data_IF_073283471982
#
_entry.id   IF_073283471982
#
_cell.length_a   1.000
_cell.length_b   1.000
_cell.length_c   1.000
_cell.angle_alpha   90.00
_cell.angle_beta   90.00
_cell.angle_gamma   90.00
#
_symmetry.space_group_name_H-M   'P 1'
#
loop_
_entity.id
_entity.type
_entity.pdbx_description
1 polymer ?
#
# COMPACT_ATOMS: atom_id res chain seq x y z
N UNK A 1 -29.18 -7.10 17.06
CA UNK A 1 -29.69 -5.44 16.80
C UNK A 1 -29.04 -4.58 17.04
N UNK A 2 -28.89 -3.81 18.04
CA UNK A 2 -27.88 -2.99 18.82
C UNK A 2 -26.30 -3.86 18.79
N UNK A 3 -26.14 -4.57 18.96
CA UNK A 3 -24.92 -5.73 19.18
C UNK A 3 -24.31 -5.57 17.62
N UNK A 4 -25.05 -6.12 16.92
CA UNK A 4 -24.80 -6.36 15.29
C UNK A 4 -23.87 -4.82 14.57
N UNK A 5 -25.09 -4.24 15.10
CA UNK A 5 -24.71 -2.35 14.68
C UNK A 5 -23.30 -1.92 15.10
N UNK A 6 -22.66 -2.29 16.35
CA UNK A 6 -21.93 -1.89 17.10
C UNK A 6 -20.63 -2.53 16.45
N UNK A 7 -20.95 -4.15 16.23
CA UNK A 7 -19.65 -4.73 15.53
C UNK A 7 -19.38 -4.07 13.88
N UNK A 8 -20.49 -4.02 14.11
CA UNK A 8 -20.36 -3.21 11.95
C UNK A 8 -19.79 -1.98 12.15
N UNK A 9 -19.81 -0.81 12.82
CA UNK A 9 -19.50 0.13 13.36
C UNK A 9 -18.04 0.25 13.29
N UNK A 10 -17.56 -0.45 14.25
CA UNK A 10 -15.92 -1.00 14.89
C UNK A 10 -15.16 -1.57 13.38
N UNK A 11 -15.98 -2.77 12.70
CA UNK A 11 -15.26 -3.28 11.78
C UNK A 11 -15.02 -2.13 10.76
N UNK A 12 -15.39 -1.18 10.70
CA UNK A 12 -15.25 0.07 9.35
C UNK A 12 -14.46 0.58 10.37
N UNK A 13 -14.88 1.33 11.13
CA UNK A 13 -14.04 2.60 12.34
C UNK A 13 -12.30 1.72 12.48
N UNK A 14 -12.43 0.52 12.76
CA UNK A 14 -10.87 -0.31 13.22
C UNK A 14 -9.71 -0.83 12.31
N UNK A 15 -10.98 -1.48 10.83
CA UNK A 15 -10.26 -2.27 10.57
C UNK A 15 -10.86 -3.29 11.03
N UNK A 16 -10.75 -4.17 11.98
CA UNK A 16 -11.06 -5.29 12.68
C UNK A 16 -12.37 -5.89 11.86
N UNK A 17 -11.94 -6.38 10.67
CA UNK A 17 -12.54 -7.57 10.03
C UNK A 17 -11.78 -8.47 9.37
N UNK A 18 -11.49 -9.41 9.03
CA UNK A 18 -10.40 -10.63 8.56
C UNK A 18 -10.25 -10.02 7.77
N UNK A 19 -8.65 -10.17 7.74
CA UNK A 19 -7.28 -9.84 7.09
C UNK A 19 -7.64 -9.81 5.65
N UNK A 20 -7.41 -8.77 4.90
CA UNK A 20 -7.73 -8.30 3.49
C UNK A 20 -7.30 -9.08 2.79
N UNK A 21 -7.84 -9.65 1.58
CA UNK A 21 -7.46 -10.56 0.78
C UNK A 21 -6.39 -9.92 0.40
N UNK A 22 -4.97 -10.68 -0.30
CA UNK A 22 -3.84 -10.08 -1.28
C UNK A 22 -4.33 -9.45 -1.94
N UNK A 23 -5.06 -9.01 -2.65
CA UNK A 23 -5.18 -8.11 -4.11
C UNK A 23 -6.27 -7.23 -3.65
N UNK A 24 -7.25 -6.90 -2.41
CA UNK A 24 -7.68 -5.92 -1.83
C UNK A 24 -7.36 -4.86 -1.71
N UNK A 25 -7.98 -4.01 -2.43
CA UNK A 25 -7.14 -2.69 -2.48
C UNK A 25 -6.64 -1.89 -1.01
N UNK A 26 -5.24 -0.99 -1.08
CA UNK A 26 -4.86 -0.49 -0.06
C UNK A 26 -6.56 0.02 0.97
N UNK A 27 -6.39 0.09 2.30
CA UNK A 27 -7.13 0.99 2.73
C UNK A 27 -6.88 2.51 3.06
N UNK A 28 -7.54 3.54 3.99
CA UNK A 28 -7.35 4.57 3.86
C UNK A 28 -5.76 4.79 5.30
N UNK A 29 -5.75 4.13 6.19
CA UNK A 29 -4.57 3.62 7.11
C UNK A 29 -3.38 3.09 6.49
N UNK A 30 -3.61 2.36 5.73
CA UNK A 30 -2.40 2.01 4.62
C UNK A 30 -2.12 3.18 3.45
N UNK A 31 -2.84 3.91 2.71
CA UNK A 31 -2.48 4.79 2.13
C UNK A 31 -1.24 5.82 3.09
N UNK A 32 -2.12 5.86 4.49
CA UNK A 32 -1.53 7.41 5.09
C UNK A 32 -0.35 6.69 5.97
N UNK A 33 0.17 5.06 6.19
CA UNK A 33 1.20 4.58 6.67
C UNK A 33 2.43 4.66 5.65
N UNK A 34 2.18 4.64 3.73
CA UNK A 34 2.73 3.82 2.99
C UNK A 34 3.63 5.72 3.05
N UNK A 35 2.47 6.72 2.66
CA UNK A 35 3.15 7.82 2.53
C UNK A 35 4.30 8.55 3.62
N UNK A 36 3.65 7.79 5.45
CA UNK A 36 4.51 8.32 6.33
C UNK A 36 5.53 7.63 6.54
N UNK A 37 5.46 6.17 5.81
CA UNK A 37 7.04 5.70 5.36
C UNK A 37 8.02 6.37 4.35
N UNK A 38 7.62 7.00 3.53
CA UNK A 38 8.56 7.59 2.13
C UNK A 38 8.49 8.77 2.81
N UNK A 39 7.93 9.88 4.10
CA UNK A 39 8.13 11.04 4.27
C UNK A 39 9.30 10.76 5.01
N UNK A 40 9.34 9.79 5.93
CA UNK A 40 10.83 9.29 6.86
C UNK A 40 12.45 9.71 6.15
N UNK A 41 12.03 9.17 5.26
CA UNK A 41 13.11 9.57 3.96
C UNK A 41 13.45 10.87 2.71
N UNK A 42 11.96 11.06 2.57
CA UNK A 42 11.47 12.00 1.14
C UNK A 42 10.92 12.83 1.88
N UNK A 43 10.64 13.65 2.70
CA UNK A 43 10.19 14.52 3.44
C UNK A 43 9.33 15.60 2.34
N UNK A 44 10.34 16.20 1.07
CA UNK A 44 9.96 16.99 0.20
C UNK A 44 9.58 16.80 -1.34
N UNK A 45 8.52 15.56 -1.23
CA UNK A 45 7.53 15.01 -2.53
C UNK A 45 6.11 15.20 -2.02
N UNK A 46 5.51 15.20 -3.71
CA UNK A 46 4.49 15.15 -3.64
C UNK A 46 4.17 14.22 -3.94
N UNK A 47 2.62 13.37 -4.06
CA UNK A 47 2.04 11.84 -4.30
C UNK A 47 1.48 11.91 -5.22
N UNK A 48 1.39 11.19 -5.86
CA UNK A 48 0.42 11.13 -7.62
C UNK A 48 -0.53 9.96 -7.48
N UNK A 49 0.70 9.28 -7.30
CA UNK A 49 -0.51 7.66 -6.64
C UNK A 49 -0.04 6.89 -5.57
N UNK A 50 -0.69 6.62 -4.75
CA UNK A 50 -0.90 5.60 -3.94
C UNK A 50 -1.80 4.08 -4.18
N UNK A 51 -0.74 3.22 -4.20
CA UNK A 51 -1.53 1.95 -4.91
C UNK A 51 -1.13 0.80 -4.28
N UNK A 52 -2.04 -0.21 -3.88
CA UNK A 52 -1.50 -1.82 -3.78
C UNK A 52 -0.51 -2.50 -4.83
N UNK A 53 0.69 -2.49 -4.73
CA UNK A 53 1.83 -3.07 -5.23
C UNK A 53 0.84 -4.77 -5.31
N UNK A 54 0.53 -5.26 -6.33
CA UNK A 54 -0.13 -6.46 -6.11
C UNK A 54 1.20 -7.80 -6.05
N UNK A 55 0.49 -8.87 -5.06
CA UNK A 55 1.77 -9.79 -5.35
C UNK A 55 1.85 -11.01 -6.13
N UNK A 56 3.75 -10.70 -6.20
CA UNK A 56 4.02 -11.87 -7.39
C UNK A 56 3.11 -13.27 -7.50
N UNK A 57 3.05 -13.23 -9.03
CA UNK A 57 2.11 -14.62 -9.31
C UNK A 57 2.41 -15.90 -8.60
N UNK A 58 3.60 -15.98 -8.51
CA UNK A 58 4.64 -17.30 -8.51
C UNK A 58 4.26 -17.11 -6.59
N UNK A 59 4.07 -16.12 -5.56
CA UNK A 59 3.85 -16.26 -4.44
C UNK A 59 2.21 -16.45 -3.95
N UNK A 60 1.29 -15.56 -5.02
CA UNK A 60 0.10 -15.51 -4.73
C UNK A 60 -0.56 -16.91 -4.87
N UNK A 61 -0.17 -17.74 -6.22
CA UNK A 61 -0.38 -18.94 -6.15
C UNK A 61 0.20 -19.90 -5.17
N UNK A 62 0.94 -19.72 -4.85
CA UNK A 62 1.37 -20.82 -3.47
C UNK A 62 0.55 -20.56 -2.62
N UNK A 63 0.08 -19.47 -2.07
CA UNK A 63 -0.61 -18.76 -0.52
C UNK A 63 -2.12 -19.59 -1.00
N UNK A 64 -2.77 -19.14 -2.35
CA UNK A 64 -4.16 -19.88 -2.86
C UNK A 64 -4.39 -21.19 -2.50
N UNK A 65 -3.46 -21.84 -2.82
CA UNK A 65 -3.10 -22.88 -2.84
C UNK A 65 -3.48 -24.10 -1.50
N UNK A 66 -2.76 -23.48 -0.40
CA UNK A 66 -2.53 -23.62 0.81
C UNK A 66 -2.35 -22.33 1.87
N UNK A 67 -3.26 -21.64 2.13
CA UNK A 67 -3.20 -20.69 2.60
C UNK A 67 -3.18 -20.89 4.26
N UNK A 68 -3.45 -21.93 5.03
CA UNK A 68 -3.06 -22.31 6.43
C UNK A 68 -1.60 -22.28 7.09
N UNK A 69 -0.91 -23.04 5.83
CA UNK A 69 0.73 -23.16 5.69
C UNK A 69 1.11 -22.39 5.27
N UNK A 70 0.62 -21.56 4.82
CA UNK A 70 1.78 -20.59 3.48
C UNK A 70 1.80 -19.32 4.25
N UNK A 71 3.02 -18.59 4.06
CA UNK A 71 2.96 -17.14 4.67
C UNK A 71 2.06 -16.11 3.54
N UNK A 72 1.09 -15.23 4.15
CA UNK A 72 0.80 -14.47 3.53
C UNK A 72 1.80 -13.76 2.99
N UNK A 73 1.24 -13.26 1.68
CA UNK A 73 2.36 -12.53 0.80
C UNK A 73 2.29 -11.00 1.04
N UNK A 74 3.70 -10.29 1.27
CA UNK A 74 3.87 -9.08 1.93
C UNK A 74 2.42 -8.10 1.45
N UNK A 75 2.16 -7.22 2.16
CA UNK A 75 1.55 -5.85 1.52
C UNK A 75 2.19 -4.69 1.24
N UNK A 76 2.37 -4.29 -0.17
CA UNK A 76 3.72 -3.58 -0.69
C UNK A 76 2.79 -2.66 -0.93
N UNK A 77 3.00 -0.98 -0.72
CA UNK A 77 2.17 0.15 -1.61
C UNK A 77 3.24 0.17 -2.51
N UNK A 78 2.70 0.11 -4.11
CA UNK A 78 3.19 0.92 -4.93
C UNK A 78 3.07 2.97 -4.83
N UNK A 79 4.10 3.67 -5.20
CA UNK A 79 3.95 5.29 -4.63
C UNK A 79 4.57 6.17 -5.82
N UNK A 80 4.02 6.38 -6.70
CA UNK A 80 4.65 7.51 -7.28
C UNK A 80 4.54 8.75 -6.94
N UNK A 81 5.51 10.01 -6.86
CA UNK A 81 5.95 11.05 -6.07
C UNK A 81 7.05 11.93 -6.98
N UNK A 82 6.23 12.87 -7.24
CA UNK A 82 6.92 14.16 -7.62
C UNK A 82 7.33 14.90 -6.57
N UNK A 83 9.10 15.09 -7.42
CA UNK A 83 9.81 16.03 -6.21
C UNK A 83 10.21 17.10 -7.14
N UNK A 84 10.77 17.93 -6.36
CA UNK A 84 11.39 18.70 -6.77
C UNK A 84 12.08 19.11 -8.55
N UNK A 85 11.56 20.09 -9.49
CA UNK A 85 11.45 20.20 -10.85
C UNK A 85 11.24 18.61 -11.54
N UNK A 86 10.02 18.63 -11.18
CA UNK A 86 9.00 18.00 -11.82
C UNK A 86 9.87 16.68 -11.86
N UNK A 87 10.50 16.27 -11.11
CA UNK A 87 10.98 15.01 -11.05
C UNK A 87 10.11 13.81 -10.50
N UNK A 88 9.69 12.48 -11.64
CA UNK A 88 9.10 11.55 -10.67
C UNK A 88 9.73 10.74 -10.41
N UNK A 89 9.22 10.09 -8.97
CA UNK A 89 9.98 8.58 -8.35
C UNK A 89 8.94 7.57 -8.29
N UNK A 90 9.54 6.38 -8.57
CA UNK A 90 8.28 5.55 -8.31
C UNK A 90 9.29 4.40 -6.82
N UNK A 91 8.30 4.60 -6.13
CA UNK A 91 8.65 4.21 -4.45
C UNK A 91 7.94 2.69 -4.42
N UNK A 92 8.78 1.91 -3.48
CA UNK A 92 7.35 0.59 -3.13
C UNK A 92 7.90 0.71 -1.73
N UNK A 93 7.29 1.00 -0.87
CA UNK A 93 6.67 1.15 1.02
C UNK A 93 6.37 -0.52 1.22
N UNK A 94 7.42 -1.27 1.99
CA UNK A 94 6.38 -2.72 2.68
C UNK A 94 5.85 -2.13 4.35
N UNK A 95 4.23 -2.28 4.07
CA UNK A 95 3.67 -1.98 4.84
C UNK A 95 3.33 -2.96 6.20
N UNK A 96 3.88 -4.12 6.46
CA UNK A 96 3.92 -5.17 7.30
C UNK A 96 5.42 -4.71 7.99
N UNK A 97 6.37 -4.59 7.34
CA UNK A 97 7.88 -4.13 8.01
C UNK A 97 7.78 -2.63 8.34
N UNK A 98 7.02 -1.60 7.39
CA UNK A 98 7.21 -0.48 7.85
C UNK A 98 8.38 0.33 7.26
N UNK A 99 9.13 -0.24 6.42
CA UNK A 99 9.96 0.56 5.43
C UNK A 99 10.45 0.65 3.74
N UNK A 100 10.61 1.41 3.74
CA UNK A 100 10.97 1.84 2.31
C UNK A 100 12.10 0.56 1.65
N UNK A 101 11.30 -0.02 0.61
CA UNK A 101 11.81 -1.11 -0.13
C UNK A 101 13.13 -0.85 -1.48
N UNK A 102 12.74 0.20 -1.98
CA UNK A 102 13.03 1.05 -3.41
C UNK A 102 12.43 2.22 -3.61
N UNK A 103 13.31 3.02 -4.05
CA UNK A 103 13.21 4.42 -4.50
C UNK A 103 14.01 4.66 -5.94
N UNK A 104 13.54 4.69 -6.85
CA UNK A 104 14.26 5.29 -8.28
C UNK A 104 13.24 6.92 -8.90
N UNK A 105 14.61 7.12 -9.03
CA UNK A 105 14.49 8.39 -10.24
C UNK A 105 13.86 7.50 -11.30
N UNK A 106 12.62 8.51 -12.28
CA UNK A 106 12.05 8.06 -13.41
C UNK A 106 12.11 8.97 -14.52
N UNK A 107 13.32 8.75 -14.77
CA UNK A 107 13.73 10.26 -16.10
C UNK A 107 12.70 10.14 -17.09
N UNK A 108 13.05 11.27 -17.96
CA UNK A 108 12.26 11.64 -19.25
C UNK A 108 10.64 10.87 -19.14
N UNK A 109 9.80 10.58 -18.25
CA UNK A 109 8.61 10.55 -17.96
C UNK A 109 7.82 11.70 -17.35
N UNK A 110 6.25 11.83 -17.79
CA UNK A 110 5.58 12.59 -17.17
C UNK A 110 4.32 11.51 -15.97
N UNK A 111 3.93 12.20 -14.87
CA UNK A 111 3.26 11.35 -14.16
C UNK A 111 1.68 11.45 -14.68
N UNK A 112 0.30 10.35 -14.06
CA UNK A 112 -0.78 10.97 -14.62
C UNK A 112 -1.46 12.35 -14.09
N UNK A 113 -2.18 13.35 -15.27
CA UNK A 113 -2.36 14.47 -13.83
C UNK A 113 -3.29 14.02 -13.08
N UNK A 114 -3.53 14.51 -12.09
CA UNK A 114 -4.29 13.93 -10.65
C UNK A 114 -4.83 15.40 -10.60
N UNK A 115 -6.27 15.48 -9.79
CA UNK A 115 -7.12 16.46 -9.20
C UNK A 115 -7.13 16.77 -8.14
#
# INVERSE_FOLDING_TARGET
MALDRLKQAASHVTGIGASPHPFDPLSEREIERAVAIIRKEHSDVFFNAVTLLEPRKAEMMKWIKDPEHTPRPHRVADVVCIGRGSKVYDGHADLDEGKLVSWALTDDVQPLVSK
#
